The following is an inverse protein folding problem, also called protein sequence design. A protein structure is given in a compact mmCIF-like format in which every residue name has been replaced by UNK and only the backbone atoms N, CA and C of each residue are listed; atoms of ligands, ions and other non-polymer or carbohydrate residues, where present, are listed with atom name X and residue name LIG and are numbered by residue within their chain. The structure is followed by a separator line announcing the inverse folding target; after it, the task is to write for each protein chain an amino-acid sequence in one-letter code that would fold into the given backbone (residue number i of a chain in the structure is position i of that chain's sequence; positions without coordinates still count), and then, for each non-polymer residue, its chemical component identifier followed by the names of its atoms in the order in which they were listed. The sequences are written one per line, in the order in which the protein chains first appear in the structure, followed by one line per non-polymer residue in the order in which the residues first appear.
data_IF_973192244677
#
_entry.id   IF_973192244677
#
_cell.length_a   1.000
_cell.length_b   1.000
_cell.length_c   1.000
_cell.angle_alpha   90.00
_cell.angle_beta   90.00
_cell.angle_gamma   90.00
#
_symmetry.space_group_name_H-M   'P 1'
#
loop_
_entity.id
_entity.type
_entity.pdbx_description
1 polymer ?
#
# COMPACT_ATOMS: atom_id res chain seq x y z
N UNK A 1 23.03 23.36 16.63
CA UNK A 1 23.25 22.47 16.03
C UNK A 1 22.38 21.25 16.43
N UNK A 2 21.54 20.92 17.29
CA UNK A 2 20.49 20.14 18.08
C UNK A 2 19.30 19.86 16.97
N UNK A 3 19.04 21.58 16.80
CA UNK A 3 18.06 21.61 16.57
C UNK A 3 17.80 21.45 15.04
N UNK A 4 18.41 21.43 13.98
CA UNK A 4 18.45 20.56 12.63
C UNK A 4 18.73 19.05 12.47
N UNK A 5 18.84 18.36 13.56
CA UNK A 5 18.59 17.01 13.68
C UNK A 5 17.57 16.83 14.28
N UNK A 6 17.03 17.17 15.17
CA UNK A 6 15.24 17.08 15.59
C UNK A 6 14.41 17.45 14.62
N UNK A 7 15.15 18.69 13.62
CA UNK A 7 13.97 18.52 12.18
C UNK A 7 13.45 17.68 10.82
N UNK A 8 15.52 17.11 11.15
CA UNK A 8 15.82 15.67 9.58
C UNK A 8 15.02 14.56 10.65
N UNK A 9 14.65 14.29 11.80
CA UNK A 9 13.96 13.27 12.58
C UNK A 9 12.67 13.71 12.12
N UNK A 10 11.81 14.42 12.41
CA UNK A 10 10.55 14.87 12.39
C UNK A 10 10.20 14.47 10.94
N UNK A 11 11.14 15.08 9.68
CA UNK A 11 10.75 14.66 8.43
C UNK A 11 10.84 13.14 7.75
N UNK A 12 12.01 12.57 8.39
CA UNK A 12 11.86 10.86 8.19
C UNK A 12 10.44 10.35 8.88
N UNK A 13 10.37 11.10 10.41
CA UNK A 13 8.90 10.34 10.71
C UNK A 13 7.67 10.60 9.77
N UNK A 14 7.70 12.00 9.45
CA UNK A 14 6.58 12.48 8.64
C UNK A 14 6.59 11.65 6.97
N UNK A 15 7.67 11.21 6.40
CA UNK A 15 7.95 10.77 5.20
C UNK A 15 7.19 9.20 5.11
N UNK A 16 7.85 8.25 6.47
CA UNK A 16 7.49 7.25 7.43
C UNK A 16 5.84 6.83 7.25
N UNK A 17 5.30 8.04 7.97
CA UNK A 17 4.09 7.76 7.99
C UNK A 17 3.01 8.01 6.72
N UNK A 18 3.29 8.92 5.78
CA UNK A 18 2.60 9.01 4.71
C UNK A 18 3.14 7.84 3.61
N UNK A 19 4.15 7.50 3.27
CA UNK A 19 4.37 5.93 2.75
C UNK A 19 3.76 4.71 3.19
N UNK A 20 3.57 4.72 4.45
CA UNK A 20 2.64 3.90 5.06
C UNK A 20 1.59 4.08 5.46
N UNK A 21 0.45 5.16 5.21
CA UNK A 21 -0.94 5.82 4.69
C UNK A 21 -1.39 5.17 3.29
N UNK A 22 -0.73 5.87 2.79
CA UNK A 22 -0.67 5.04 1.01
C UNK A 22 -1.04 3.69 0.44
N UNK A 23 0.03 2.81 1.74
CA UNK A 23 0.25 1.54 1.41
C UNK A 23 -1.21 0.97 1.90
N UNK A 24 -1.76 1.25 2.70
CA UNK A 24 -3.23 1.16 3.71
C UNK A 24 -4.01 1.25 2.94
N UNK A 25 -4.39 2.37 2.22
CA UNK A 25 -5.13 2.95 1.13
C UNK A 25 -5.66 1.79 -0.05
N UNK A 26 -3.98 1.71 -0.57
CA UNK A 26 -4.39 0.63 -1.68
C UNK A 26 -5.27 -0.78 -1.58
N UNK A 27 -4.42 -1.69 -0.10
CA UNK A 27 -5.05 -2.70 0.51
C UNK A 27 -6.63 -2.45 0.76
N UNK A 28 -7.12 -1.47 1.58
CA UNK A 28 -8.37 -1.09 1.64
C UNK A 28 -9.15 -1.14 0.12
N UNK A 29 -9.20 -0.48 -0.73
CA UNK A 29 -9.23 -0.17 -2.08
C UNK A 29 -10.23 -1.56 -2.55
N UNK A 30 -9.11 -2.80 -2.60
CA UNK A 30 -9.31 -4.19 -3.33
C UNK A 30 -10.21 -4.72 -2.17
N UNK A 31 -10.29 -4.62 -1.08
CA UNK A 31 -11.05 -5.02 0.05
C UNK A 31 -12.78 -4.45 -0.07
N UNK A 32 -12.61 -3.01 -0.18
CA UNK A 32 -13.96 -2.67 -0.59
C UNK A 32 -14.79 -2.72 -1.85
N UNK A 33 -13.65 -3.22 -2.89
CA UNK A 33 -14.35 -3.95 -4.23
C UNK A 33 -14.79 -5.55 -4.14
N UNK A 34 -14.61 -5.90 -2.87
CA UNK A 34 -15.01 -7.64 -2.40
C UNK A 34 -13.71 -8.48 -3.02
N UNK A 35 -12.58 -8.13 -3.12
CA UNK A 35 -11.43 -8.32 -3.63
C UNK A 35 -10.70 -8.80 -2.56
N UNK A 36 -9.65 -9.56 -2.93
CA UNK A 36 -8.29 -9.74 -2.14
C UNK A 36 -6.94 -9.81 -3.14
N UNK A 37 -5.80 -9.63 -2.44
CA UNK A 37 -4.34 -9.07 -2.70
C UNK A 37 -4.02 -11.04 -2.91
N UNK A 38 -4.05 -11.15 -4.19
CA UNK A 38 -3.44 -12.14 -4.73
C UNK A 38 -1.93 -12.34 -5.18
N UNK A 39 -0.94 -13.20 -5.65
CA UNK A 39 0.30 -12.85 -6.16
C UNK A 39 -0.45 -13.28 -8.02
N UNK A 40 0.80 -12.08 -8.42
CA UNK A 40 0.65 -11.73 -10.15
C UNK A 40 0.37 -13.00 -10.77
N UNK A 41 0.73 -14.14 -10.14
CA UNK A 41 1.13 -15.70 -10.74
C UNK A 41 0.01 -16.27 -10.59
N UNK A 42 -1.14 -15.74 -9.56
CA UNK A 42 -2.39 -16.43 -9.42
C UNK A 42 -3.47 -16.44 -10.89
N UNK A 43 -3.50 -17.77 -11.18
CA UNK A 43 -4.57 -17.78 -12.52
C UNK A 43 -5.81 -18.20 -11.57
N UNK A 44 -6.79 -17.88 -12.53
CA UNK A 44 -8.53 -18.18 -11.93
C UNK A 44 -8.71 -17.16 -11.09
N UNK A 45 -8.96 -15.84 -11.24
CA UNK A 45 -9.47 -15.00 -10.39
C UNK A 45 -9.77 -13.81 -11.80
N UNK A 46 -11.06 -12.65 -11.27
CA UNK A 46 -11.47 -11.89 -12.31
C UNK A 46 -10.25 -10.43 -11.46
N UNK A 47 -9.37 -10.29 -12.22
CA UNK A 47 -8.33 -8.75 -11.88
C UNK A 47 -9.72 -7.43 -11.56
N UNK A 48 -9.28 -7.22 -10.31
CA UNK A 48 -10.02 -5.80 -10.38
C UNK A 48 -8.80 -4.63 -10.70
N UNK A 49 -9.60 -3.72 -10.94
CA UNK A 49 -8.46 -2.13 -11.05
C UNK A 49 -8.29 -1.57 -9.86
N UNK A 50 -7.93 -2.45 -9.31
CA UNK A 50 -7.44 -1.72 -7.59
C UNK A 50 -5.72 -2.08 -7.31
N UNK A 51 -4.94 -1.04 -6.85
CA UNK A 51 -3.71 -1.58 -6.27
C UNK A 51 -3.56 -2.39 -4.69
N UNK A 52 -2.73 -2.84 -5.10
CA UNK A 52 -1.94 -3.92 -4.03
C UNK A 52 -0.98 -3.45 -2.97
N UNK A 53 -0.69 -3.39 -2.03
CA UNK A 53 0.45 -2.90 -1.45
C UNK A 53 2.06 -3.06 -2.17
N UNK A 54 1.73 -3.95 -2.49
CA UNK A 54 2.87 -5.14 -2.70
C UNK A 54 2.96 -4.89 -4.48
N UNK A 55 4.19 -4.50 -5.28
CA UNK A 55 3.72 -4.05 -6.84
C UNK A 55 3.76 -6.08 -7.63
N UNK A 56 4.20 -6.88 -6.69
CA UNK A 56 4.13 -8.31 -6.80
C UNK A 56 2.49 -8.91 -7.16
N UNK A 57 1.73 -8.16 -6.53
CA UNK A 57 0.40 -8.79 -6.43
C UNK A 57 -0.64 -7.67 -7.30
N UNK A 58 -1.68 -8.66 -7.22
CA UNK A 58 -2.82 -8.04 -7.75
C UNK A 58 -4.32 -8.33 -6.79
N UNK A 59 -5.35 -7.11 -7.37
CA UNK A 59 -6.69 -7.36 -6.55
C UNK A 59 -7.02 -8.26 -7.71
N UNK A 60 -7.78 -9.62 -6.81
CA UNK A 60 -8.34 -10.36 -7.90
C UNK A 60 -10.11 -10.88 -6.62
N UNK A 61 -10.69 -10.49 -7.66
CA UNK A 61 -12.32 -10.57 -7.06
C UNK A 61 -12.35 -12.31 -6.90
N UNK A 62 -12.75 -12.58 -5.57
CA UNK A 62 -13.65 -13.70 -5.11
C UNK A 62 -14.78 -14.12 -5.62
#
# INVERSE_FOLDING_TARGET
MRLLFLLFLLLVCLVQMTSGREKRRKSLECERMGGVCKHQKTHGCSILPAECKSRNKHCCRV
#
